data_IF_512062648153
#
_entry.id   IF_512062648153
#
_cell.length_a   1.000
_cell.length_b   1.000
_cell.length_c   1.000
_cell.angle_alpha   90.00
_cell.angle_beta   90.00
_cell.angle_gamma   90.00
#
_symmetry.space_group_name_H-M   'P 1'
#
loop_
_entity.id
_entity.type
_entity.pdbx_description
1 polymer ?
#
# COMPACT_ATOMS: atom_id res chain seq x y z
N UNK A 1 10.92 11.19 -11.22
CA UNK A 1 10.66 10.51 -11.21
C UNK A 1 11.79 9.75 -10.40
N UNK A 2 12.02 8.85 -9.18
CA UNK A 2 13.40 8.60 -8.82
C UNK A 2 14.00 7.31 -9.00
N UNK A 3 13.39 6.97 -10.09
CA UNK A 3 14.15 5.33 -11.22
C UNK A 3 14.25 4.13 -10.05
N UNK A 4 13.06 4.39 -9.29
CA UNK A 4 12.67 2.92 -8.08
C UNK A 4 11.46 1.79 -9.11
N UNK A 5 12.18 0.67 -9.59
CA UNK A 5 11.37 -0.44 -10.16
C UNK A 5 10.58 -0.76 -8.80
N UNK A 6 9.53 -0.56 -8.92
CA UNK A 6 8.14 -1.27 -8.25
C UNK A 6 7.31 -2.53 -9.02
N UNK A 7 7.32 -3.58 -8.41
CA UNK A 7 6.47 -4.60 -8.27
C UNK A 7 5.91 -5.10 -7.44
N UNK A 8 5.36 -6.20 -7.39
CA UNK A 8 3.13 -6.32 -6.92
C UNK A 8 3.39 -8.02 -6.82
N UNK A 9 2.92 -8.49 -6.03
CA UNK A 9 2.50 -9.91 -6.12
C UNK A 9 0.81 -10.12 -6.69
N UNK A 10 0.63 -10.43 -6.67
CA UNK A 10 -0.87 -11.14 -6.92
C UNK A 10 -1.87 -10.76 -5.95
N UNK A 11 -0.96 -11.76 -4.80
CA UNK A 11 -1.89 -11.77 -3.55
C UNK A 11 -1.93 -10.52 -3.21
N UNK A 12 -1.11 -9.44 -3.31
CA UNK A 12 -1.10 -7.94 -2.60
C UNK A 12 -2.25 -7.47 -3.23
N UNK A 13 -2.39 -7.45 -4.58
CA UNK A 13 -3.46 -6.70 -5.21
C UNK A 13 -4.51 -7.69 -4.61
N UNK A 14 -4.80 -8.83 -4.55
CA UNK A 14 -5.95 -9.52 -3.59
C UNK A 14 -6.55 -8.59 -2.75
N UNK A 15 -5.35 -8.56 -1.52
CA UNK A 15 -5.18 -8.28 -0.28
C UNK A 15 -5.55 -6.83 -0.08
N UNK A 16 -5.57 -5.68 -1.35
CA UNK A 16 -5.98 -4.84 -1.03
C UNK A 16 -7.10 -3.73 -1.83
N UNK A 17 -7.67 -5.15 -2.53
CA UNK A 17 -9.26 -4.86 -3.10
C UNK A 17 -10.09 -5.34 -1.66
N UNK A 18 -9.54 -6.66 -0.63
CA UNK A 18 -10.47 -7.54 0.17
C UNK A 18 -10.50 -6.42 0.96
N UNK A 19 -9.46 -5.26 1.21
CA UNK A 19 -9.59 -4.39 2.35
C UNK A 19 -10.64 -3.39 1.83
N UNK A 20 -10.51 -3.05 0.55
CA UNK A 20 -11.62 -1.64 0.11
C UNK A 20 -12.48 -2.05 0.07
N UNK A 21 -13.44 -2.89 -0.15
CA UNK A 21 -14.47 -4.05 0.65
C UNK A 21 -14.86 -3.90 2.08
N UNK A 22 -13.79 -4.69 2.67
CA UNK A 22 -13.87 -4.71 3.85
C UNK A 22 -14.06 -3.04 5.18
N UNK A 23 -13.41 -2.38 4.34
CA UNK A 23 -13.78 -0.43 4.58
C UNK A 23 -14.97 0.08 3.86
N UNK A 24 -15.41 -0.82 2.91
CA UNK A 24 -17.11 0.10 2.05
C UNK A 24 -16.41 1.23 1.76
N UNK A 25 -15.22 1.44 1.18
CA UNK A 25 -14.26 2.18 0.46
C UNK A 25 -14.85 2.24 -1.00
N UNK A 26 -14.98 1.21 -1.92
CA UNK A 26 -15.25 0.91 -2.96
C UNK A 26 -14.13 1.46 -3.99
N UNK A 27 -13.73 1.47 -5.02
CA UNK A 27 -12.46 1.30 -6.38
C UNK A 27 -12.29 2.70 -5.54
N UNK A 28 -12.67 3.96 -5.29
CA UNK A 28 -12.22 5.49 -5.03
C UNK A 28 -11.19 4.81 -3.78
N UNK A 29 -11.68 3.92 -2.67
CA UNK A 29 -10.47 4.01 -1.74
C UNK A 29 -9.09 3.41 -1.86
N UNK A 30 -9.43 2.34 -3.23
CA UNK A 30 -7.72 1.68 -3.57
C UNK A 30 -6.95 2.64 -3.55
N UNK A 31 -6.64 3.53 -4.01
CA UNK A 31 -6.05 4.80 -3.58
C UNK A 31 -5.61 4.83 -2.47
N UNK A 32 -6.25 4.91 -1.49
CA UNK A 32 -5.79 5.74 -0.13
C UNK A 32 -5.56 4.12 0.99
N UNK A 33 -5.44 3.06 0.45
CA UNK A 33 -5.05 1.74 0.64
C UNK A 33 -3.73 1.80 0.34
N UNK A 34 -3.69 1.97 -0.83
CA UNK A 34 -2.20 1.67 -1.49
C UNK A 34 -1.22 2.81 -1.07
N UNK A 35 -1.68 4.43 -0.55
CA UNK A 35 -0.58 5.35 -0.48
C UNK A 35 -0.50 4.55 0.98
N UNK A 36 -1.28 3.96 2.20
CA UNK A 36 -1.21 4.25 3.73
C UNK A 36 0.35 2.91 3.70
N UNK A 37 -0.08 1.67 2.80
CA UNK A 37 1.06 0.72 2.09
C UNK A 37 2.22 1.39 1.90
N UNK A 38 2.00 2.35 1.24
CA UNK A 38 3.36 2.79 0.29
C UNK A 38 4.19 4.07 0.90
N UNK A 39 3.63 4.53 1.56
CA UNK A 39 4.10 6.03 2.79
C UNK A 39 5.46 6.12 3.07
N UNK A 40 6.23 4.93 3.44
CA UNK A 40 7.51 4.83 4.31
C UNK A 40 8.05 4.69 3.15
N UNK A 41 7.69 3.88 2.08
CA UNK A 41 9.00 3.17 0.88
C UNK A 41 8.70 4.60 0.29
N UNK A 42 7.79 5.41 0.05
CA UNK A 42 7.66 6.89 -0.84
C UNK A 42 8.67 7.68 -0.38
N UNK A 43 9.32 7.66 1.10
CA UNK A 43 10.08 8.25 1.41
C UNK A 43 11.50 8.24 1.84
N UNK A 44 11.76 6.94 1.85
CA UNK A 44 12.83 6.40 2.49
C UNK A 44 13.84 6.11 0.61
N UNK A 45 13.12 5.00 -0.09
CA UNK A 45 13.32 4.61 -1.13
C UNK A 45 13.98 5.65 -1.91
N UNK A 46 14.00 6.88 -2.37
CA UNK A 46 14.73 7.98 -2.82
C UNK A 46 16.27 8.29 -2.56
N UNK A 47 16.30 8.23 -1.44
CA UNK A 47 17.27 8.13 -0.47
C UNK A 47 18.32 7.06 -0.35
N UNK A 48 18.33 5.45 -0.66
CA UNK A 48 18.65 4.37 -0.77
C UNK A 48 19.17 4.16 -2.24
N UNK A 49 20.29 3.66 -2.01
CA UNK A 49 21.42 3.14 -3.53
C UNK A 49 20.44 2.18 -4.13
N UNK A 50 19.62 1.45 -3.41
CA UNK A 50 18.58 0.30 -3.70
C UNK A 50 17.13 0.94 -4.73
N UNK A 51 17.22 1.28 -5.28
CA UNK A 51 16.26 1.41 -6.20
C UNK A 51 14.97 0.70 -6.73
N UNK A 52 14.77 -0.44 -5.85
CA UNK A 52 13.87 -1.65 -6.17
C UNK A 52 12.99 -2.01 -5.25
N UNK A 53 11.57 -2.20 -5.07
CA UNK A 53 10.48 -2.72 -4.19
C UNK A 53 10.03 -3.53 -4.50
N UNK A 54 9.78 -4.92 -4.13
CA UNK A 54 8.94 -6.26 -4.27
C UNK A 54 7.72 -5.98 -3.17
N UNK A 55 6.47 -5.72 -3.67
CA UNK A 55 5.57 -5.59 -2.52
C UNK A 55 5.40 -6.72 -2.51
N UNK A 56 4.85 -7.68 -1.56
CA UNK A 56 4.44 -8.82 -1.19
C UNK A 56 3.16 -8.30 -0.26
N UNK A 57 2.47 -9.55 0.17
CA UNK A 57 1.00 -9.95 0.83
C UNK A 57 1.40 -9.41 2.14
N UNK A 58 2.37 -9.86 2.84
CA UNK A 58 2.72 -9.33 4.52
C UNK A 58 3.28 -8.15 4.25
N UNK A 59 3.92 -7.60 3.73
CA UNK A 59 4.59 -6.53 3.32
C UNK A 59 3.51 -5.54 3.39
N UNK A 60 2.39 -5.86 2.86
CA UNK A 60 1.33 -5.09 2.60
C UNK A 60 0.11 -4.83 4.03
N UNK A 61 0.57 -6.28 4.29
CA UNK A 61 -0.77 -6.34 5.64
C UNK A 61 0.14 -5.58 7.14
N UNK A 62 1.56 -5.96 6.83
CA UNK A 62 2.14 -5.43 7.88
C UNK A 62 2.37 -3.57 8.02
N UNK A 63 1.94 -3.04 6.88
CA UNK A 63 2.09 -1.49 6.63
C UNK A 63 0.81 -0.89 6.77
N UNK A 64 -0.51 -1.87 6.46
CA UNK A 64 -1.55 -1.10 6.52
C UNK A 64 -1.80 -1.44 8.50
N UNK A 65 -1.61 -2.54 8.79
CA UNK A 65 -1.73 -2.01 10.21
C UNK A 65 -1.36 -1.48 11.06
N UNK A 66 0.04 -1.37 10.63
CA UNK A 66 0.62 -0.21 11.67
C UNK A 66 -0.09 1.36 11.19
N UNK A 67 -0.86 1.49 10.27
CA UNK A 67 -1.17 2.72 9.76
C UNK A 67 -2.70 2.78 10.39
N UNK A 68 -3.21 4.50 10.36
CA UNK A 68 -4.01 5.09 11.32
C UNK A 68 -5.25 4.90 9.89
N UNK A 69 -5.76 3.81 10.02
CA UNK A 69 -6.86 3.33 9.17
C UNK A 69 -7.96 3.73 10.13
N UNK A 70 -8.32 4.10 11.11
CA UNK A 70 -9.54 4.71 11.75
C UNK A 70 -10.06 5.73 10.54
N UNK A 71 -9.20 6.45 10.21
CA UNK A 71 -10.28 7.37 9.16
C UNK A 71 -10.46 7.07 7.98
N UNK A 72 -10.22 5.87 7.41
CA UNK A 72 -10.59 5.51 5.78
C UNK A 72 -12.12 4.75 6.09
N UNK A 73 -13.11 4.53 6.88
CA UNK A 73 -14.07 4.19 6.51
C UNK A 73 -14.81 5.50 6.58
N UNK A 74 -15.82 5.01 5.67
CA UNK A 74 -16.83 5.81 4.67
C UNK A 74 -18.13 5.85 5.99
N UNK A 75 -18.38 7.21 6.46
CA UNK A 75 -19.44 7.49 7.60
C UNK A 75 -21.19 6.56 7.23
#
# INVERSE_FOLDING_TARGET
MDSVTLTFDQGTYEYIVDKAIEFKLGARGLRSIVEAIMIDAMFTLPSEEKKKLHVTREYATHQLENSDLHHLRVA
#
